data_IF_653562111660
#
_entry.id   IF_653562111660
#
_cell.length_a   1.000
_cell.length_b   1.000
_cell.length_c   1.000
_cell.angle_alpha   90.00
_cell.angle_beta   90.00
_cell.angle_gamma   90.00
#
_symmetry.space_group_name_H-M   'P 1'
#
loop_
_entity.id
_entity.type
_entity.pdbx_description
1 polymer ?
#
# COMPACT_ATOMS: atom_id res chain seq x y z
N UNK A 1 8.05 18.75 7.10
CA UNK A 1 9.34 18.85 7.31
C UNK A 1 10.59 17.80 7.22
N UNK A 2 11.69 18.28 6.75
CA UNK A 2 12.85 16.94 7.02
C UNK A 2 12.68 15.54 6.82
N UNK A 3 13.21 15.81 5.43
CA UNK A 3 13.99 14.17 4.72
C UNK A 3 14.53 14.91 3.31
N UNK A 4 15.28 15.96 3.01
CA UNK A 4 15.70 16.40 1.69
C UNK A 4 17.29 16.26 1.51
N UNK A 5 17.81 15.19 2.95
CA UNK A 5 19.06 14.89 2.90
C UNK A 5 19.15 13.76 3.38
N UNK A 6 18.98 12.41 2.41
CA UNK A 6 18.98 11.45 2.72
C UNK A 6 20.85 10.62 3.69
N UNK A 7 20.73 10.54 4.17
CA UNK A 7 21.68 9.95 4.80
C UNK A 7 22.93 8.93 4.16
N UNK A 8 21.75 7.81 3.56
CA UNK A 8 22.67 6.75 2.18
C UNK A 8 21.58 6.63 1.01
N UNK A 9 22.16 6.11 -0.30
CA UNK A 9 21.13 5.97 -1.19
C UNK A 9 21.77 4.49 -1.83
N UNK A 10 20.08 3.64 -1.41
CA UNK A 10 20.57 2.09 -2.74
C UNK A 10 20.15 2.42 -3.65
N UNK A 11 20.78 1.59 -4.37
CA UNK A 11 20.03 1.18 -5.91
C UNK A 11 19.32 0.33 -5.79
N UNK A 12 18.38 -0.22 -6.59
CA UNK A 12 17.40 -1.14 -6.52
C UNK A 12 16.72 -1.63 -7.89
N UNK A 13 17.17 -2.72 -8.43
CA UNK A 13 16.21 -2.84 -9.67
C UNK A 13 15.51 -3.88 -9.59
N UNK A 14 14.25 -3.47 -10.00
CA UNK A 14 13.23 -4.38 -10.18
C UNK A 14 12.49 -4.57 -8.76
N UNK A 15 12.95 -3.27 -7.72
CA UNK A 15 12.47 -3.28 -6.34
C UNK A 15 13.11 -4.09 -5.18
N UNK A 16 14.27 -5.02 -5.82
CA UNK A 16 14.79 -5.85 -4.91
C UNK A 16 15.23 -4.50 -3.60
N UNK A 17 15.40 -5.40 -2.44
CA UNK A 17 16.33 -5.02 -1.24
C UNK A 17 17.11 -5.86 -0.78
N UNK A 18 18.08 -5.65 -1.06
CA UNK A 18 19.57 -7.17 -0.85
C UNK A 18 20.17 -6.42 0.57
N UNK A 19 19.86 -5.69 1.13
CA UNK A 19 20.60 -4.97 1.94
C UNK A 19 19.94 -4.88 3.62
N UNK A 20 20.43 -5.18 4.91
CA UNK A 20 19.89 -5.66 5.92
C UNK A 20 19.37 -4.05 6.73
N UNK A 21 18.42 -3.55 7.05
CA UNK A 21 18.34 -2.36 7.39
C UNK A 21 17.20 -2.43 8.81
N UNK A 22 17.54 -2.27 9.72
CA UNK A 22 16.03 -1.87 11.20
C UNK A 22 15.52 -0.80 11.06
N UNK A 23 13.85 -0.95 11.10
CA UNK A 23 13.14 0.38 10.46
C UNK A 23 12.07 0.34 11.49
N UNK A 24 11.99 0.90 12.19
CA UNK A 24 10.52 1.36 12.63
C UNK A 24 9.52 1.89 11.77
N UNK A 25 9.30 2.91 10.97
CA UNK A 25 8.89 3.89 9.91
C UNK A 25 9.16 3.42 8.91
N UNK A 26 8.60 2.38 7.64
CA UNK A 26 8.86 2.59 6.25
C UNK A 26 7.69 3.85 5.63
N UNK A 27 8.50 4.53 4.69
CA UNK A 27 7.36 5.33 3.78
C UNK A 27 7.75 4.89 2.23
N UNK A 28 6.77 4.38 1.75
CA UNK A 28 6.48 3.98 0.24
C UNK A 28 6.14 5.02 -0.69
N UNK A 29 6.94 5.23 -1.77
CA UNK A 29 6.77 6.54 -2.23
C UNK A 29 7.11 6.02 -4.00
N UNK A 30 6.27 6.57 -5.15
CA UNK A 30 7.08 5.61 -6.08
C UNK A 30 6.58 4.91 -6.82
N UNK A 31 6.44 4.16 -8.06
CA UNK A 31 6.33 3.35 -8.97
C UNK A 31 4.57 2.66 -8.84
N UNK A 32 4.80 1.07 -9.16
CA UNK A 32 4.11 0.32 -9.28
C UNK A 32 3.12 -0.42 -8.20
N UNK A 33 2.17 -0.36 -7.38
CA UNK A 33 1.96 -1.19 -6.25
C UNK A 33 2.21 -2.39 -6.13
N UNK A 34 1.79 -3.09 -7.66
CA UNK A 34 1.35 -4.66 -7.78
C UNK A 34 2.78 -5.22 -8.23
N UNK A 35 3.38 -4.15 -8.40
CA UNK A 35 5.14 -5.05 -8.81
C UNK A 35 6.00 -4.17 -8.43
N UNK A 36 6.97 -3.31 -8.66
CA UNK A 36 8.10 -3.10 -8.02
C UNK A 36 7.97 -3.18 -6.61
N UNK A 37 6.99 -1.72 -6.43
CA UNK A 37 6.48 -1.32 -5.13
C UNK A 37 6.19 -2.56 -4.04
N UNK A 38 5.35 -3.72 -4.31
CA UNK A 38 5.29 -4.65 -3.74
C UNK A 38 6.45 -5.40 -3.46
N UNK A 39 7.35 -5.47 -4.05
CA UNK A 39 8.53 -6.50 -4.13
C UNK A 39 8.67 -5.97 -2.90
N UNK A 40 9.21 -4.37 -3.29
CA UNK A 40 10.26 -3.95 -1.94
C UNK A 40 9.82 -3.83 -0.98
N UNK A 41 8.32 -3.43 -0.66
CA UNK A 41 7.59 -3.81 0.83
C UNK A 41 7.77 -5.13 1.41
N UNK A 42 7.20 -6.06 0.61
CA UNK A 42 7.70 -7.36 0.91
C UNK A 42 8.95 -7.79 1.30
N UNK A 43 9.92 -7.54 0.76
CA UNK A 43 11.15 -7.30 1.40
C UNK A 43 11.84 -6.89 2.42
N UNK A 44 11.28 -5.78 2.91
CA UNK A 44 11.36 -5.25 4.01
C UNK A 44 10.68 -5.78 4.77
N UNK A 45 8.88 -6.11 4.71
CA UNK A 45 8.39 -6.48 6.05
C UNK A 45 8.48 -7.95 5.95
N UNK A 46 9.41 -8.79 5.18
CA UNK A 46 10.02 -10.08 5.61
C UNK A 46 11.16 -9.95 6.82
N UNK A 47 12.26 -9.41 6.28
CA UNK A 47 13.31 -8.57 7.08
C UNK A 47 12.80 -8.41 8.49
N UNK A 48 11.92 -7.24 8.59
CA UNK A 48 11.35 -7.21 9.99
C UNK A 48 10.47 -8.10 10.29
N UNK A 49 9.98 -9.24 9.98
CA UNK A 49 8.68 -10.26 10.54
C UNK A 49 10.21 -11.48 11.23
N UNK A 50 11.15 -11.30 10.73
CA UNK A 50 11.94 -12.04 11.03
C UNK A 50 12.60 -11.45 12.30
N UNK A 51 12.12 -10.87 13.10
CA UNK A 51 13.38 -9.59 14.01
C UNK A 51 12.10 -9.91 15.12
N UNK A 52 12.65 -9.48 16.24
CA UNK A 52 11.68 -9.47 17.94
C UNK A 52 11.04 -8.23 17.37
N UNK A 53 11.06 -7.22 16.72
CA UNK A 53 10.73 -6.00 16.89
C UNK A 53 8.99 -5.80 17.04
N UNK A 54 8.57 -4.81 18.08
CA UNK A 54 7.27 -4.60 18.87
C UNK A 54 6.22 -4.07 17.82
N UNK A 55 6.63 -3.32 16.82
CA UNK A 55 6.48 -2.29 16.08
C UNK A 55 6.96 -1.53 14.57
N UNK A 56 5.79 -2.24 13.99
CA UNK A 56 6.30 -1.41 12.49
C UNK A 56 5.20 -0.74 11.69
N UNK A 57 5.39 0.38 11.66
CA UNK A 57 4.91 1.60 10.87
C UNK A 57 5.12 1.62 9.07
N UNK A 58 4.07 1.24 8.05
CA UNK A 58 4.19 1.18 6.81
C UNK A 58 3.46 1.93 6.35
N UNK A 59 3.89 3.44 6.01
CA UNK A 59 3.36 4.38 5.26
C UNK A 59 3.41 4.57 3.46
N UNK A 60 2.23 4.16 3.28
CA UNK A 60 1.92 4.39 1.07
C UNK A 60 1.78 6.18 1.07
N UNK A 61 2.39 6.58 0.34
CA UNK A 61 1.81 8.08 -0.63
C UNK A 61 1.50 7.61 -1.12
N UNK A 62 -0.03 7.97 -1.10
CA UNK A 62 -1.04 7.99 -2.45
C UNK A 62 -0.88 8.73 -3.43
N UNK A 63 -0.64 9.49 -3.69
CA UNK A 63 0.04 10.54 -4.92
C UNK A 63 1.18 10.44 -5.80
N UNK A 64 2.00 9.38 -4.59
CA UNK A 64 3.15 8.80 -5.69
C UNK A 64 2.97 7.73 -5.88
N UNK A 65 2.20 6.67 -5.53
CA UNK A 65 2.37 5.36 -6.35
C UNK A 65 0.85 5.11 -6.91
N UNK A 66 0.70 4.08 -8.00
CA UNK A 66 0.13 4.04 -9.29
C UNK A 66 -0.50 2.43 -8.82
N UNK A 67 -1.42 2.11 -8.94
CA UNK A 67 -2.36 1.14 -9.16
C UNK A 67 -2.80 0.47 -10.76
N UNK A 68 -2.23 -0.70 -11.22
CA UNK A 68 -2.20 -1.03 -12.54
C UNK A 68 -3.78 -2.21 -12.25
N UNK A 69 -4.41 -2.25 -10.95
CA UNK A 69 -5.99 -2.71 -10.82
C UNK A 69 -5.88 -4.33 -11.14
N UNK A 70 -4.86 -4.95 -11.43
CA UNK A 70 -5.12 -6.39 -11.92
C UNK A 70 -5.31 -7.16 -10.52
N UNK A 71 -4.88 -6.56 -9.21
CA UNK A 71 -5.89 -6.99 -8.24
C UNK A 71 -7.58 -6.86 -8.38
N UNK A 72 -7.94 -6.19 -8.76
CA UNK A 72 -9.27 -6.58 -9.08
C UNK A 72 -10.43 -7.14 -9.51
N UNK A 73 -11.51 -7.57 -8.97
CA UNK A 73 -11.66 -8.82 -9.41
C UNK A 73 -12.97 -8.54 -10.13
N UNK A 74 -13.82 -9.14 -11.32
CA UNK A 74 -14.86 -9.39 -11.86
C UNK A 74 -16.02 -9.49 -10.55
N UNK A 75 -15.96 -9.86 -9.22
CA UNK A 75 -16.68 -9.81 -8.86
C UNK A 75 -17.23 -8.84 -7.19
N UNK A 76 -15.99 -8.03 -7.58
CA UNK A 76 -15.47 -6.68 -7.03
C UNK A 76 -16.70 -5.40 -6.95
N UNK A 77 -17.94 -5.13 -6.34
CA UNK A 77 -18.71 -4.37 -6.48
C UNK A 77 -18.45 -2.97 -7.45
N UNK A 78 -17.33 -2.58 -7.54
CA UNK A 78 -16.78 -1.18 -7.94
C UNK A 78 -16.09 -2.08 -9.36
N UNK A 79 -16.43 -3.16 -9.99
CA UNK A 79 -15.21 -3.59 -11.13
C UNK A 79 -15.95 -2.98 -12.53
N UNK A 80 -17.34 -2.77 -12.47
CA UNK A 80 -17.97 -2.23 -13.95
C UNK A 80 -17.71 -0.85 -13.98
N UNK A 81 -17.50 -0.23 -12.93
CA UNK A 81 -16.91 1.37 -12.96
C UNK A 81 -15.43 1.47 -13.29
N UNK A 82 -14.55 0.45 -12.28
CA UNK A 82 -13.14 0.58 -13.15
C UNK A 82 -12.81 -0.15 -14.25
N UNK A 83 -13.59 -0.95 -14.84
CA UNK A 83 -13.62 -1.15 -16.29
C UNK A 83 -13.69 -0.04 -17.03
N UNK A 84 -14.93 0.72 -16.96
CA UNK A 84 -15.47 1.60 -17.57
C UNK A 84 -14.49 2.83 -17.65
N UNK A 85 -13.97 3.49 -16.36
CA UNK A 85 -12.69 4.05 -16.35
C UNK A 85 -11.51 3.38 -17.45
N UNK A 86 -11.32 2.37 -17.59
CA UNK A 86 -9.79 2.30 -18.09
C UNK A 86 -10.24 1.67 -19.69
N UNK A 87 -11.66 1.43 -19.91
CA UNK A 87 -12.04 2.10 -21.39
C UNK A 87 -11.54 2.84 -21.83
N UNK A 88 -12.07 4.24 -20.92
CA UNK A 88 -11.52 5.61 -20.84
C UNK A 88 -10.55 6.21 -21.17
N UNK A 89 -9.43 5.93 -19.74
CA UNK A 89 -8.18 6.21 -20.02
C UNK A 89 -7.45 5.57 -20.94
N UNK A 90 -7.63 4.39 -21.22
CA UNK A 90 -7.11 3.05 -22.83
C UNK A 90 -7.43 3.71 -23.94
N UNK A 91 -8.47 4.80 -24.20
CA UNK A 91 -9.06 5.31 -25.29
C UNK A 91 -8.24 5.81 -26.18
N UNK A 92 -7.42 5.72 -27.50
CA UNK A 92 -6.80 6.10 -28.21
C UNK A 92 -5.11 5.68 -28.37
N UNK A 93 -4.61 4.34 -28.21
CA UNK A 93 -3.15 3.90 -27.89
C UNK A 93 -3.51 2.40 -27.77
N UNK A 94 -3.14 2.30 -28.92
CA UNK A 94 -2.57 0.56 -28.89
C UNK A 94 -0.87 0.09 -28.21
N UNK A 95 -0.95 0.08 -27.11
CA UNK A 95 0.42 -0.01 -26.43
C UNK A 95 0.83 0.80 -24.99
N UNK A 96 0.11 1.55 -24.82
CA UNK A 96 1.24 2.03 -23.71
C UNK A 96 0.24 2.63 -22.31
N UNK A 97 0.41 1.71 -21.27
CA UNK A 97 -0.44 1.82 -19.85
C UNK A 97 -0.15 3.08 -19.04
N UNK A 98 -1.70 3.49 -19.37
CA UNK A 98 -1.52 4.74 -18.12
C UNK A 98 -2.12 4.24 -16.91
N UNK A 99 -1.35 3.77 -16.08
CA UNK A 99 -2.10 3.13 -14.63
C UNK A 99 -2.19 4.33 -13.60
N UNK A 100 -3.98 4.45 -13.15
CA UNK A 100 -4.29 5.54 -12.35
C UNK A 100 -3.45 5.55 -11.03
N UNK A 101 -3.27 6.46 -10.16
CA UNK A 101 -3.08 6.84 -9.45
C UNK A 101 -4.08 6.34 -8.08
N UNK A 102 -3.79 6.13 -6.89
CA UNK A 102 -4.86 5.42 -5.92
C UNK A 102 -6.14 6.54 -5.82
N UNK A 103 -5.99 7.81 -5.69
CA UNK A 103 -6.28 8.97 -5.67
C UNK A 103 -7.05 9.57 -6.83
N UNK A 104 -6.83 9.50 -7.55
CA UNK A 104 -7.65 9.26 -9.38
C UNK A 104 -9.26 8.45 -8.97
N UNK A 105 -8.76 7.13 -8.75
CA UNK A 105 -9.89 6.25 -8.94
C UNK A 105 -10.66 6.49 -7.36
N UNK A 106 -10.31 7.21 -6.79
CA UNK A 106 -11.17 7.85 -5.70
C UNK A 106 -11.97 9.15 -6.24
N UNK A 107 -10.75 9.76 -6.95
CA UNK A 107 -11.70 11.33 -7.22
C UNK A 107 -12.63 10.97 -8.48
N UNK A 108 -12.28 9.76 -8.92
CA UNK A 108 -13.31 9.74 -10.26
C UNK A 108 -14.49 9.12 -9.84
N UNK A 109 -14.64 8.91 -8.62
CA UNK A 109 -16.04 8.47 -8.33
C UNK A 109 -15.99 6.68 -8.43
N UNK A 110 -14.84 6.00 -8.66
CA UNK A 110 -14.97 4.76 -9.15
C UNK A 110 -15.06 3.59 -7.69
N UNK A 111 -14.59 4.11 -6.77
CA UNK A 111 -14.23 3.82 -5.31
C UNK A 111 -15.20 4.95 -4.58
N UNK A 112 -16.72 4.38 -4.58
CA UNK A 112 -17.79 5.44 -3.92
C UNK A 112 -18.40 5.57 -2.25
N UNK A 113 -17.62 4.72 -2.03
CA UNK A 113 -17.20 4.50 -0.33
C UNK A 113 -16.10 4.01 0.49
N UNK A 114 -16.37 4.18 2.01
CA UNK A 114 -15.05 4.09 2.48
C UNK A 114 -14.98 2.34 2.90
N UNK A 115 -15.93 1.30 3.02
CA UNK A 115 -16.18 0.12 2.34
C UNK A 115 -15.27 -0.22 1.19
N UNK A 116 -15.65 0.01 0.31
CA UNK A 116 -15.17 0.24 -1.21
C UNK A 116 -13.38 -0.18 -0.88
N UNK A 117 -13.33 1.73 -0.30
CA UNK A 117 -11.86 1.60 -0.54
C UNK A 117 -11.06 1.02 0.74
N UNK A 118 -11.89 0.63 1.85
CA UNK A 118 -10.55 -0.46 2.55
C UNK A 118 -10.72 -1.76 1.96
N UNK A 119 -11.61 -2.15 1.23
CA UNK A 119 -11.74 -3.59 0.35
C UNK A 119 -10.50 -3.58 -0.27
N UNK A 120 -10.43 -2.33 -1.15
CA UNK A 120 -9.71 -2.53 -2.47
C UNK A 120 -8.13 -2.26 -1.85
N UNK A 121 -7.92 -1.45 -0.90
CA UNK A 121 -6.76 -1.45 -0.57
C UNK A 121 -6.04 -2.66 0.46
N UNK A 122 -7.32 -3.74 1.16
CA UNK A 122 -6.54 -4.73 1.39
C UNK A 122 -6.00 -5.59 0.57
N UNK A 123 -6.76 -5.65 -0.50
CA UNK A 123 -6.42 -6.86 -1.74
C UNK A 123 -5.12 -6.38 -2.41
N UNK A 124 -5.18 -4.95 -2.56
CA UNK A 124 -3.12 -4.78 -3.09
C UNK A 124 -2.05 -4.84 -2.10
N UNK A 125 -2.51 -4.79 -1.04
CA UNK A 125 -1.20 -4.95 0.45
C UNK A 125 -0.47 -6.35 0.02
N UNK A 126 0.55 -6.42 0.05
CA UNK A 126 1.29 -7.21 -0.05
C UNK A 126 1.06 -8.56 0.90
N UNK A 127 1.36 -9.85 0.74
CA UNK A 127 0.74 -11.36 1.47
C UNK A 127 1.18 -11.23 3.38
N UNK A 128 0.26 -9.87 3.90
CA UNK A 128 0.39 -9.80 5.09
C UNK A 128 -0.50 -11.39 5.80
N UNK A 129 -1.43 -11.59 5.19
CA UNK A 129 -2.02 -13.14 5.89
C UNK A 129 -1.04 -14.00 6.20
N UNK A 130 -0.07 -14.03 5.19
CA UNK A 130 0.91 -15.62 4.92
C UNK A 130 2.48 -15.13 5.89
N UNK A 131 2.43 -13.74 5.49
CA UNK A 131 4.09 -13.03 6.14
C UNK A 131 4.06 -12.94 7.97
N UNK A 132 3.27 -12.38 8.20
CA UNK A 132 3.10 -12.42 9.93
C UNK A 132 2.40 -13.48 10.46
N UNK A 133 2.73 -13.61 11.73
CA UNK A 133 2.13 -14.70 12.68
C UNK A 133 0.42 -14.54 12.96
N UNK A 134 -0.15 -15.41 13.21
CA UNK A 134 -1.55 -15.09 13.75
C UNK A 134 -1.57 -14.73 15.31
N UNK A 135 -0.37 -14.21 15.84
CA UNK A 135 0.03 -13.41 17.28
C UNK A 135 -0.27 -12.25 16.72
N UNK A 136 0.56 -11.47 15.44
CA UNK A 136 0.59 -10.05 15.08
C UNK A 136 -0.74 -9.60 14.96
N UNK A 137 -0.84 -8.16 15.70
CA UNK A 137 -2.04 -7.21 15.25
C UNK A 137 -1.76 -6.51 13.94
N UNK A 138 -2.79 -6.49 12.94
CA UNK A 138 -2.79 -6.06 11.81
C UNK A 138 -3.53 -5.24 11.41
N UNK A 139 -3.23 -3.89 10.96
CA UNK A 139 -4.47 -2.81 11.07
C UNK A 139 -4.20 -1.93 9.79
N UNK A 140 -5.13 -1.54 8.89
CA UNK A 140 -5.35 -0.55 7.99
C UNK A 140 -5.97 1.05 8.31
N UNK A 141 -5.24 1.66 8.32
CA UNK A 141 -5.39 3.21 8.36
C UNK A 141 -5.40 4.23 7.24
N UNK A 142 -6.88 4.57 7.10
CA UNK A 142 -6.72 5.64 5.80
C UNK A 142 -6.68 7.13 6.72
N UNK A 143 -6.24 8.33 6.15
CA UNK A 143 -6.47 9.71 6.67
C UNK A 143 -8.02 10.23 7.48
N UNK A 144 -8.29 10.57 8.39
CA UNK A 144 -9.55 10.65 8.74
C UNK A 144 -10.22 9.87 9.23
N UNK A 145 -10.02 8.66 9.26
CA UNK A 145 -10.88 7.09 9.20
C UNK A 145 -10.50 6.27 10.63
N UNK A 146 -10.89 5.94 11.33
CA UNK A 146 -10.45 5.14 12.45
C UNK A 146 -9.85 3.85 11.62
N UNK A 147 -8.73 3.52 12.29
CA UNK A 147 -8.19 2.19 11.60
C UNK A 147 -9.21 0.91 11.74
N UNK A 148 -8.66 0.05 10.71
CA UNK A 148 -9.44 -1.53 11.11
C UNK A 148 -8.71 -2.53 10.91
N UNK A 149 -8.92 -3.04 11.93
CA UNK A 149 -8.44 -4.33 12.32
C UNK A 149 -8.39 -5.24 11.04
N UNK A 150 -7.84 -5.47 10.26
CA UNK A 150 -7.96 -6.62 10.01
C UNK A 150 -7.15 -8.18 10.39
N UNK A 151 -6.42 -8.03 11.38
CA UNK A 151 -6.08 -9.55 11.61
C UNK A 151 -5.89 -8.73 13.58
N UNK A 152 -6.69 -9.49 14.64
CA UNK A 152 -6.73 -9.28 16.24
C UNK A 152 -5.25 -9.45 16.59
N UNK A 153 -4.58 -10.12 16.16
CA UNK A 153 -3.43 -10.92 17.01
C UNK A 153 -3.99 -11.37 18.48
N UNK A 154 -2.95 -12.06 19.53
CA UNK A 154 -3.04 -12.68 20.14
C UNK A 154 -2.76 -11.83 21.43
N UNK A 155 -3.91 -11.23 22.31
CA UNK A 155 -3.65 -10.50 23.57
C UNK A 155 -3.10 -8.94 23.47
N UNK A 156 -3.02 -7.90 24.52
CA UNK A 156 -2.84 -7.12 24.87
C UNK A 156 -1.22 -6.36 24.46
N UNK A 157 -0.54 -6.98 24.60
CA UNK A 157 0.77 -7.20 24.19
C UNK A 157 1.40 -7.73 22.63
N UNK A 158 0.43 -7.97 21.93
CA UNK A 158 0.68 -8.28 20.41
C UNK A 158 1.78 -7.91 19.42
N UNK A 159 2.78 -8.13 18.87
CA UNK A 159 3.15 -7.37 18.00
C UNK A 159 2.48 -6.72 16.76
N UNK A 160 1.96 -5.48 16.42
CA UNK A 160 1.30 -4.92 15.75
C UNK A 160 2.10 -4.12 14.29
N UNK A 161 1.41 -3.97 13.15
CA UNK A 161 2.10 -3.59 12.01
C UNK A 161 0.61 -2.91 11.56
N UNK A 162 0.67 -1.71 11.27
CA UNK A 162 -0.12 -0.97 10.59
C UNK A 162 0.12 -0.32 9.08
N UNK A 163 -0.49 -0.66 8.53
CA UNK A 163 -0.62 -0.05 7.08
C UNK A 163 -1.63 1.60 7.17
N UNK A 164 -0.57 2.27 6.71
CA UNK A 164 -1.50 4.11 7.30
C UNK A 164 -1.08 4.42 5.22
N UNK A 165 -2.50 4.53 4.93
CA UNK A 165 -2.16 5.60 3.96
C UNK A 165 -2.91 6.98 3.83
N UNK A 166 -2.17 7.56 2.98
CA UNK A 166 -1.95 9.15 3.84
C UNK A 166 -2.08 10.07 2.54
N UNK A 167 -3.01 11.09 2.21
CA UNK A 167 -2.56 11.71 1.10
C UNK A 167 -1.73 12.71 1.54
N UNK A 168 -0.80 13.03 0.33
CA UNK A 168 0.71 14.17 0.41
C UNK A 168 0.21 15.31 1.29
N UNK A 169 -1.04 16.08 0.60
CA UNK A 169 -1.57 17.36 1.81
C UNK A 169 -1.21 16.88 2.93
N UNK A 170 -1.39 15.96 3.38
CA UNK A 170 -1.69 15.69 5.22
C UNK A 170 -0.70 14.90 5.70
N UNK A 171 0.40 15.16 4.78
CA UNK A 171 2.17 14.74 5.32
C UNK A 171 2.44 16.13 5.62
N UNK A 172 2.23 17.24 5.43
CA UNK A 172 3.11 18.68 5.28
C UNK A 172 2.56 19.36 6.89
N UNK A 173 1.41 19.13 7.38
CA UNK A 173 1.00 19.33 8.57
C UNK A 173 1.21 19.22 9.90
#
# INVERSE_FOLDING_TARGET
>A
MDDCEPSYWVRSVDGEVDFSVDVKHLILAGGHMELCLSRSAHDLIEQSAKRSQKELQITYVMDAVYSNGKTISETDPFYRDFQWFMEIVNYGRPGGEQWPKLNLLETTGIIKSIENDHLYLRELLPRWDRTFSKDTRVELKMDDFPARVLQKGNGQDSPRVQFHFVSSADLIN
#
